data_IF_755982616512
#
_entry.id   IF_755982616512
#
_cell.length_a   1.000
_cell.length_b   1.000
_cell.length_c   1.000
_cell.angle_alpha   90.00
_cell.angle_beta   90.00
_cell.angle_gamma   90.00
#
_symmetry.space_group_name_H-M   'P 1'
#
loop_
_entity.id
_entity.type
_entity.pdbx_description
1 polymer ?
#
# COMPACT_ATOMS: atom_id res chain seq x y z
N UNK A 1 5.55 21.02 25.47
CA UNK A 1 4.89 20.83 24.61
C UNK A 1 4.17 20.04 24.78
N UNK A 2 2.62 19.87 24.49
CA UNK A 2 1.93 18.44 24.69
C UNK A 2 2.26 17.48 23.96
N UNK A 3 1.63 16.35 24.41
CA UNK A 3 2.42 15.05 23.27
C UNK A 3 1.32 14.57 22.01
N UNK A 4 1.88 14.04 21.40
CA UNK A 4 1.48 13.77 20.16
C UNK A 4 0.67 12.57 20.12
N UNK A 5 -0.69 12.28 19.41
CA UNK A 5 -1.35 11.19 19.39
C UNK A 5 -1.40 10.02 18.97
N UNK A 6 -0.38 10.12 18.03
CA UNK A 6 -0.10 9.07 16.97
C UNK A 6 1.39 9.68 15.98
N UNK A 7 2.35 8.91 16.10
CA UNK A 7 3.50 9.11 15.37
C UNK A 7 4.25 8.24 14.14
N UNK A 8 3.98 8.90 12.97
CA UNK A 8 4.57 8.26 11.74
C UNK A 8 6.01 8.37 11.60
N UNK A 9 6.62 6.52 11.23
CA UNK A 9 7.94 7.00 10.90
C UNK A 9 7.84 6.45 9.16
N UNK A 10 9.09 7.43 8.30
CA UNK A 10 8.99 6.93 7.05
C UNK A 10 8.06 7.63 6.09
N UNK A 11 8.74 9.13 5.90
CA UNK A 11 8.40 10.31 5.04
C UNK A 11 8.02 9.77 3.21
N UNK A 12 8.12 8.82 3.20
CA UNK A 12 7.70 8.53 1.42
C UNK A 12 6.59 8.83 1.58
N UNK A 13 5.98 9.26 0.29
CA UNK A 13 4.82 9.20 -0.56
C UNK A 13 3.74 8.96 0.18
N UNK A 14 3.53 7.62 0.10
CA UNK A 14 2.42 6.99 1.29
C UNK A 14 2.38 7.62 2.32
N UNK A 15 4.02 7.43 3.29
CA UNK A 15 3.86 8.20 4.68
C UNK A 15 3.51 9.17 5.32
N UNK A 16 3.48 10.10 4.15
CA UNK A 16 3.46 11.32 4.24
C UNK A 16 1.62 11.81 3.99
N UNK A 17 1.26 11.34 2.88
CA UNK A 17 0.22 11.36 2.62
C UNK A 17 -1.07 10.74 3.94
N UNK A 18 -0.48 9.39 4.28
CA UNK A 18 -1.38 8.98 5.49
C UNK A 18 -1.09 10.28 7.11
N UNK A 19 0.37 10.60 7.08
CA UNK A 19 0.41 11.66 8.29
C UNK A 19 -0.52 12.77 8.13
N UNK A 20 -0.53 13.18 6.34
CA UNK A 20 -1.42 14.40 5.78
C UNK A 20 -2.73 14.16 6.56
N UNK A 21 -3.20 12.80 6.17
CA UNK A 21 -4.77 12.61 6.48
C UNK A 21 -5.19 12.40 7.55
N UNK A 22 -4.25 11.84 8.49
CA UNK A 22 -4.56 11.61 9.94
C UNK A 22 -4.46 13.11 10.69
N UNK A 23 -3.53 13.94 10.25
CA UNK A 23 -3.82 15.32 10.90
C UNK A 23 -5.14 16.04 10.69
N UNK A 24 -5.87 15.54 9.07
CA UNK A 24 -6.93 16.09 8.55
C UNK A 24 -8.00 15.95 8.72
N UNK A 25 -8.17 14.82 10.04
CA UNK A 25 -9.20 14.23 10.85
C UNK A 25 -8.78 14.61 12.07
N UNK A 26 -7.81 15.88 12.49
CA UNK A 26 -8.46 16.25 14.01
C UNK A 26 -7.16 15.67 14.63
N UNK A 27 -6.26 14.73 14.59
CA UNK A 27 -5.33 13.72 15.11
C UNK A 27 -3.88 15.18 15.56
N UNK A 28 -3.50 15.50 16.54
CA UNK A 28 -1.88 15.48 16.07
C UNK A 28 -0.86 14.57 16.20
N UNK A 29 0.10 14.92 15.48
CA UNK A 29 0.87 13.59 15.22
C UNK A 29 2.36 14.21 15.22
N UNK A 30 3.24 12.84 15.47
CA UNK A 30 4.72 13.48 15.17
C UNK A 30 5.45 12.42 14.17
N UNK A 31 6.25 12.96 14.13
CA UNK A 31 7.38 12.73 12.43
C UNK A 31 8.14 12.39 12.38
N UNK A 32 9.13 11.20 12.11
CA UNK A 32 9.97 11.20 12.09
C UNK A 32 10.70 10.26 10.76
N UNK A 33 12.08 10.49 10.09
CA UNK A 33 12.77 9.71 9.31
C UNK A 33 13.62 9.79 9.25
N UNK A 34 14.51 8.70 8.71
CA UNK A 34 15.93 8.37 9.13
C UNK A 34 17.13 9.56 8.77
N UNK A 35 16.39 10.26 7.47
CA UNK A 35 17.10 10.84 7.03
C UNK A 35 16.54 12.43 7.65
N UNK A 36 16.95 13.21 8.36
CA UNK A 36 16.13 13.96 9.33
C UNK A 36 15.75 15.74 7.97
N UNK A 37 16.35 15.74 6.94
CA UNK A 37 16.29 16.69 5.92
C UNK A 37 14.89 16.20 5.19
N UNK A 38 14.50 15.11 5.04
CA UNK A 38 12.77 14.64 4.68
C UNK A 38 11.93 15.32 5.45
N UNK A 39 12.60 15.26 6.91
CA UNK A 39 11.36 15.75 8.38
C UNK A 39 11.25 16.41 7.67
N UNK A 40 11.97 17.53 8.11
CA UNK A 40 12.54 19.23 7.95
C UNK A 40 11.56 19.80 6.43
N UNK A 41 11.81 18.97 5.34
CA UNK A 41 11.58 19.35 4.21
C UNK A 41 9.72 19.07 4.01
N UNK A 42 9.48 17.89 4.98
CA UNK A 42 7.89 17.78 4.54
C UNK A 42 7.31 19.10 5.85
N UNK A 43 8.02 19.19 6.64
CA UNK A 43 7.72 20.26 7.74
C UNK A 43 7.32 22.13 7.25
N UNK A 44 8.20 21.63 6.20
CA UNK A 44 8.47 23.53 5.57
C UNK A 44 7.48 23.83 4.62
N UNK A 45 7.10 22.59 3.65
CA UNK A 45 6.33 22.62 2.94
C UNK A 45 4.78 21.99 3.04
N UNK A 46 5.04 20.40 2.89
CA UNK A 46 3.33 20.13 2.63
C UNK A 46 2.82 20.00 4.59
N UNK A 47 3.48 20.50 5.25
CA UNK A 47 2.37 20.02 6.71
C UNK A 47 2.89 21.95 6.92
N UNK A 48 3.26 22.55 6.73
CA UNK A 48 3.31 24.20 7.12
C UNK A 48 1.98 24.76 7.32
N UNK A 49 1.76 24.85 8.52
CA UNK A 49 0.97 25.43 9.69
C UNK A 49 0.02 24.62 10.26
N UNK A 50 0.32 23.49 10.12
CA UNK A 50 -0.26 22.14 10.57
C UNK A 50 0.13 21.89 12.13
N UNK A 51 -0.79 20.69 12.71
CA UNK A 51 0.29 20.39 14.00
C UNK A 51 0.40 19.13 13.91
N UNK A 52 1.87 19.46 13.45
CA UNK A 52 2.74 18.14 13.46
C UNK A 52 4.13 18.41 14.03
N UNK A 53 4.69 18.07 14.61
CA UNK A 53 6.32 17.80 15.16
C UNK A 53 6.94 16.72 14.76
N UNK A 54 8.17 17.47 14.10
CA UNK A 54 9.03 16.64 13.82
C UNK A 54 10.25 16.25 15.05
N UNK A 55 10.68 15.05 14.74
CA UNK A 55 11.97 14.80 15.80
C UNK A 55 13.12 14.18 14.70
N UNK A 56 14.09 14.61 15.74
CA UNK A 56 15.93 14.41 15.02
C UNK A 56 16.27 13.06 15.12
N UNK A 57 15.87 12.59 16.52
CA UNK A 57 16.24 11.25 16.76
C UNK A 57 15.08 10.62 17.27
N UNK A 58 15.03 9.03 17.28
CA UNK A 58 13.96 8.31 17.80
C UNK A 58 13.68 8.54 19.19
N UNK A 59 14.86 9.05 20.27
CA UNK A 59 14.29 9.04 21.42
C UNK A 59 13.09 10.53 21.31
N UNK A 60 13.64 11.42 21.05
CA UNK A 60 12.29 12.72 20.67
C UNK A 60 11.41 12.52 19.91
N UNK A 61 11.36 11.64 19.09
CA UNK A 61 10.06 10.91 18.64
C UNK A 61 9.08 10.70 19.70
N UNK A 62 9.71 9.09 20.16
CA UNK A 62 8.81 8.15 21.24
C UNK A 62 8.98 9.36 22.59
N UNK A 63 9.16 9.96 22.63
CA UNK A 63 9.02 11.13 23.75
C UNK A 63 8.43 12.30 23.82
N UNK A 64 8.06 12.26 22.42
CA UNK A 64 6.88 13.77 21.96
C UNK A 64 5.49 12.85 21.91
N UNK A 65 5.45 11.37 22.15
CA UNK A 65 3.80 10.43 21.93
C UNK A 65 3.09 10.27 23.16
N UNK A 66 1.96 10.71 23.16
CA UNK A 66 1.49 10.07 24.71
C UNK A 66 0.98 9.06 24.69
N UNK A 67 1.25 8.67 26.00
CA UNK A 67 1.30 7.17 26.60
C UNK A 67 -0.49 6.23 26.16
N UNK A 68 -1.12 4.84 25.82
CA UNK A 68 0.28 3.88 25.41
C UNK A 68 0.75 5.06 23.64
N UNK A 69 1.52 4.59 23.70
CA UNK A 69 2.25 5.14 22.07
C UNK A 69 1.70 4.35 20.98
N UNK A 70 1.38 5.00 19.69
CA UNK A 70 0.78 4.44 18.88
C UNK A 70 1.78 5.07 17.51
N UNK A 71 2.70 4.11 17.12
CA UNK A 71 3.98 4.44 15.80
C UNK A 71 3.51 3.48 14.55
N UNK A 72 3.17 4.45 13.68
CA UNK A 72 2.42 3.59 12.58
C UNK A 72 3.99 3.73 11.41
N UNK A 73 4.42 2.68 11.41
CA UNK A 73 5.44 2.20 10.42
C UNK A 73 5.19 2.29 8.48
N UNK A 74 5.74 3.52 7.95
CA UNK A 74 5.69 3.51 6.47
C UNK A 74 6.79 3.03 6.06
N UNK A 75 7.53 2.18 5.80
CA UNK A 75 8.77 2.08 5.70
C UNK A 75 8.88 0.72 4.97
N UNK A 76 10.40 0.20 4.19
CA UNK A 76 10.17 -0.62 3.13
C UNK A 76 10.03 -1.98 3.84
N UNK A 77 9.33 -2.83 3.70
CA UNK A 77 8.68 -4.01 4.17
C UNK A 77 10.40 -4.86 4.37
N UNK A 78 10.13 -5.77 5.27
CA UNK A 78 11.60 -6.65 5.54
C UNK A 78 12.44 -6.09 6.63
N UNK A 79 13.20 -6.70 6.42
CA UNK A 79 14.74 -6.03 7.22
C UNK A 79 14.97 -4.22 7.58
N UNK A 80 14.24 -3.57 6.99
CA UNK A 80 14.17 -2.20 7.20
C UNK A 80 13.36 -2.16 8.24
N UNK A 81 11.96 -2.65 8.27
CA UNK A 81 11.05 -2.73 9.11
C UNK A 81 11.54 -3.32 10.06
N UNK A 82 12.45 -4.44 10.57
CA UNK A 82 12.81 -4.90 11.99
C UNK A 82 13.49 -4.36 12.43
N UNK A 83 14.95 -3.17 11.73
CA UNK A 83 15.83 -2.31 11.77
C UNK A 83 15.10 -1.52 12.57
N UNK A 84 13.58 -0.84 12.26
CA UNK A 84 12.94 0.31 12.89
C UNK A 84 12.78 -0.13 13.82
N UNK A 85 12.19 -1.06 14.27
CA UNK A 85 11.40 -2.19 15.27
C UNK A 85 12.88 -1.66 16.68
N UNK A 86 13.80 -2.12 15.99
CA UNK A 86 14.83 -2.03 17.13
C UNK A 86 15.38 -1.07 17.81
N UNK A 87 15.44 -0.12 16.67
CA UNK A 87 16.03 1.31 17.18
C UNK A 87 14.32 1.89 18.15
N UNK A 88 13.35 1.57 18.02
CA UNK A 88 12.49 1.71 18.99
C UNK A 88 12.60 1.43 20.17
N UNK A 89 12.72 -0.33 20.36
CA UNK A 89 12.68 -0.86 21.36
C UNK A 89 13.19 0.03 22.82
N UNK A 90 14.17 0.09 22.90
CA UNK A 90 15.20 1.12 24.12
C UNK A 90 13.78 2.44 24.60
N UNK A 91 13.09 2.96 23.86
CA UNK A 91 12.52 3.88 24.39
C UNK A 91 10.98 3.78 24.29
N UNK A 92 10.49 2.07 24.26
CA UNK A 92 9.21 1.98 24.43
C UNK A 92 8.90 1.26 25.90
N UNK A 93 7.75 1.29 25.86
CA UNK A 93 6.95 0.88 27.10
C UNK A 93 6.26 -0.31 27.41
N UNK A 94 5.80 -1.67 28.06
CA UNK A 94 4.73 -2.02 28.16
C UNK A 94 3.08 -1.56 27.77
N UNK A 95 2.61 -2.28 26.63
CA UNK A 95 1.06 -0.91 26.34
C UNK A 95 1.26 -0.42 25.05
N UNK A 96 2.93 -0.44 24.89
CA UNK A 96 3.14 0.84 23.29
C UNK A 96 2.66 -0.15 21.95
N UNK A 97 2.07 0.40 21.60
CA UNK A 97 1.74 -0.46 19.87
C UNK A 97 2.68 0.35 18.94
N UNK A 98 2.80 -0.83 18.08
CA UNK A 98 3.30 -0.77 16.85
C UNK A 98 2.50 -0.90 16.20
N UNK A 99 2.58 0.10 14.52
CA UNK A 99 0.82 -0.52 13.43
C UNK A 99 2.32 -0.31 12.33
N UNK A 100 2.53 -1.74 11.82
CA UNK A 100 3.40 -1.68 10.49
C UNK A 100 2.09 -1.98 9.50
N UNK A 101 2.21 -0.43 8.71
CA UNK A 101 1.47 0.07 7.32
C UNK A 101 1.77 -0.53 6.19
N UNK A 102 3.27 -0.97 6.23
CA UNK A 102 4.25 -1.73 5.14
C UNK A 102 3.30 -2.90 4.52
N UNK A 103 3.83 -3.16 2.66
CA UNK A 103 3.07 -4.02 2.15
C UNK A 103 4.30 -5.28 2.40
N UNK A 104 4.09 -5.91 3.89
CA UNK A 104 4.93 -6.72 4.92
C UNK A 104 4.39 -8.14 4.44
N UNK A 105 5.56 -9.27 4.51
CA UNK A 105 5.07 -11.01 4.38
C UNK A 105 4.45 -11.01 5.50
N UNK A 106 3.17 -11.74 5.57
CA UNK A 106 2.71 -12.31 6.52
C UNK A 106 3.08 -13.16 7.61
N UNK A 107 4.07 -13.88 7.32
CA UNK A 107 4.63 -14.66 8.23
C UNK A 107 5.83 -13.37 9.08
N UNK A 108 6.61 -12.69 8.51
CA UNK A 108 7.13 -11.91 9.01
C UNK A 108 6.54 -11.23 10.41
N UNK A 109 5.22 -11.41 10.08
CA UNK A 109 4.24 -10.08 10.74
C UNK A 109 4.32 -11.14 12.33
N UNK A 110 3.92 -12.43 11.98
CA UNK A 110 3.00 -13.20 12.67
C UNK A 110 4.86 -13.34 13.56
N UNK A 111 5.55 -13.41 13.09
CA UNK A 111 7.24 -13.47 13.90
C UNK A 111 7.61 -12.06 14.52
N UNK A 112 7.44 -10.73 14.01
CA UNK A 112 7.23 -9.94 14.70
C UNK A 112 6.20 -9.50 16.15
N UNK A 113 5.35 -10.20 15.54
CA UNK A 113 4.06 -10.21 16.53
C UNK A 113 4.23 -11.18 17.84
N UNK A 114 4.91 -11.99 17.77
CA UNK A 114 5.08 -12.87 18.74
C UNK A 114 6.29 -12.06 19.38
N UNK A 115 7.36 -11.67 18.93
CA UNK A 115 8.58 -10.84 19.36
C UNK A 115 8.38 -10.45 20.05
N UNK A 116 7.72 -8.95 19.75
CA UNK A 116 7.19 -7.74 20.17
C UNK A 116 6.43 -7.89 22.03
N UNK A 117 5.43 -9.26 21.57
CA UNK A 117 4.84 -9.90 23.01
C UNK A 117 5.39 -9.95 23.83
N UNK A 118 6.35 -10.90 23.73
CA UNK A 118 8.08 -11.22 24.97
C UNK A 118 8.46 -10.01 25.64
N UNK A 119 8.19 -9.10 24.82
CA UNK A 119 8.40 -7.21 25.97
C UNK A 119 6.93 -6.70 26.17
N UNK A 120 6.28 -7.46 26.43
CA UNK A 120 4.59 -6.66 26.38
C UNK A 120 4.38 -5.12 25.43
N UNK A 121 4.94 -5.25 24.18
CA UNK A 121 4.52 -4.58 23.13
C UNK A 121 3.24 -5.33 22.31
N UNK A 122 2.68 -4.00 21.80
CA UNK A 122 1.65 -4.63 20.74
C UNK A 122 2.05 -4.29 19.48
N UNK A 123 1.74 -5.34 18.34
CA UNK A 123 1.99 -5.30 16.77
C UNK A 123 0.84 -5.39 15.86
N UNK A 124 0.57 -4.40 15.40
CA UNK A 124 -0.82 -4.37 14.51
C UNK A 124 -0.33 -4.59 12.67
N UNK A 125 -0.79 -5.74 12.49
CA UNK A 125 0.16 -5.86 10.56
C UNK A 125 -1.54 -4.94 9.91
N UNK A 126 -0.99 -4.07 9.47
CA UNK A 126 -1.82 -3.61 8.52
C UNK A 126 -1.72 -3.31 7.33
N UNK A 127 -2.49 -3.78 6.64
CA UNK A 127 -2.46 -3.47 4.99
C UNK A 127 -3.44 -2.25 4.77
N UNK A 128 -2.71 -1.81 4.08
CA UNK A 128 -3.73 0.21 3.51
C UNK A 128 -3.12 -0.04 2.12
N UNK A 129 -4.19 -0.26 1.51
CA UNK A 129 -4.72 0.12 0.15
C UNK A 129 -5.25 1.17 -0.35
N UNK A 130 -5.30 1.90 -1.82
CA UNK A 130 -5.43 3.40 -1.94
C UNK A 130 -4.72 4.23 -3.28
N UNK A 131 -3.03 3.47 -3.11
CA UNK A 131 -2.22 4.68 -3.72
C UNK A 131 -1.90 5.46 -3.15
N UNK A 132 -1.57 6.44 -3.75
CA UNK A 132 -0.88 7.99 -3.34
C UNK A 132 -2.40 8.97 -2.98
N UNK A 133 -3.39 8.90 -3.88
CA UNK A 133 -4.38 9.49 -3.78
C UNK A 133 -5.55 9.02 -2.54
N UNK A 134 -5.35 7.72 -2.56
CA UNK A 134 -6.56 6.99 -1.84
C UNK A 134 -5.36 7.29 -0.09
N UNK A 135 -4.35 7.11 -0.15
CA UNK A 135 -3.17 7.44 1.30
C UNK A 135 -4.08 8.48 1.88
N UNK A 136 -3.92 9.51 1.08
CA UNK A 136 -4.54 10.99 1.50
C UNK A 136 -5.58 11.69 2.02
N UNK A 137 -6.51 10.79 0.84
CA UNK A 137 -8.38 11.25 0.88
C UNK A 137 -9.17 10.14 1.45
N UNK A 138 -8.77 8.55 1.79
CA UNK A 138 -9.28 7.56 2.44
C UNK A 138 -8.78 6.38 2.00
N UNK A 139 -7.94 5.49 2.71
CA UNK A 139 -7.34 4.03 1.89
C UNK A 139 -8.27 3.17 2.58
N UNK A 140 -8.77 2.07 1.95
CA UNK A 140 -8.91 0.65 2.08
C UNK A 140 -7.80 0.19 4.03
N UNK A 141 -8.06 0.05 4.68
CA UNK A 141 -7.11 -0.90 6.09
C UNK A 141 -8.06 -1.86 6.49
N UNK A 142 -6.84 -2.74 6.92
CA UNK A 142 -6.98 -3.91 6.71
C UNK A 142 -6.06 -4.39 7.91
N UNK A 143 -6.64 -3.96 9.59
CA UNK A 143 -5.82 -4.03 10.73
C UNK A 143 -5.91 -5.63 10.92
N UNK A 144 -4.75 -6.10 11.60
CA UNK A 144 -4.41 -7.70 12.19
C UNK A 144 -3.46 -7.58 13.23
N UNK A 145 -3.96 -8.35 14.43
CA UNK A 145 -2.77 -8.46 15.38
C UNK A 145 -4.23 -8.42 16.91
N UNK A 146 -3.32 -8.48 17.70
CA UNK A 146 -4.45 -8.12 19.25
C UNK A 146 -5.32 -7.62 19.20
N UNK A 147 -6.20 -8.14 19.33
CA UNK A 147 -7.99 -7.29 19.20
C UNK A 147 -7.40 -6.12 20.39
N UNK A 148 -7.35 -6.27 21.28
CA UNK A 148 -7.51 -5.33 22.33
C UNK A 148 -6.83 -4.26 22.25
N UNK A 149 -5.55 -4.20 21.64
CA UNK A 149 -4.66 -3.25 21.02
C UNK A 149 -4.90 -2.50 19.85
N UNK A 150 -6.00 -3.71 19.14
CA UNK A 150 -6.55 -3.11 17.69
C UNK A 150 -7.48 -1.36 18.43
N UNK A 151 -8.43 -2.00 19.11
CA UNK A 151 -9.58 -0.85 19.87
C UNK A 151 -8.62 0.25 20.52
N UNK A 152 -7.46 0.42 20.43
CA UNK A 152 -6.69 1.25 21.17
C UNK A 152 -6.47 2.68 19.80
N UNK A 153 -6.57 1.92 18.29
CA UNK A 153 -5.87 2.55 17.20
C UNK A 153 -7.27 2.46 16.61
N UNK A 154 -8.13 2.00 16.34
CA UNK A 154 -9.44 1.78 15.83
C UNK A 154 -10.32 3.10 15.27
N UNK A 155 -10.51 3.89 16.36
CA UNK A 155 -10.46 5.47 16.01
C UNK A 155 -10.05 6.50 15.17
N UNK A 156 -8.37 6.48 15.19
CA UNK A 156 -7.76 6.94 13.88
C UNK A 156 -7.38 6.22 12.33
N UNK A 157 -7.65 4.60 13.36
CA UNK A 157 -7.62 4.26 11.56
C UNK A 157 -9.10 4.01 10.75
N UNK A 158 -10.30 4.18 11.49
CA UNK A 158 -11.61 4.57 10.39
C UNK A 158 -11.40 5.65 10.15
N UNK A 159 -10.82 7.07 11.05
CA UNK A 159 -11.29 8.34 10.51
C UNK A 159 -10.50 8.72 9.56
N UNK A 160 -9.34 7.73 8.85
CA UNK A 160 -8.39 8.32 8.35
C UNK A 160 -8.94 7.02 6.61
N UNK A 161 -9.49 6.10 6.91
CA UNK A 161 -10.27 5.63 5.80
C UNK A 161 -11.23 6.06 4.82
N UNK A 162 -11.23 5.31 3.75
CA UNK A 162 -12.38 5.76 3.05
C UNK A 162 -13.94 5.19 3.63
N UNK A 163 -14.81 6.41 3.10
CA UNK A 163 -16.62 5.97 3.69
C UNK A 163 -17.03 5.17 2.56
N UNK A 164 -17.69 4.37 2.55
CA UNK A 164 -18.94 3.79 1.72
C UNK A 164 -19.97 3.71 2.06
N UNK A 165 -21.05 4.57 1.81
CA UNK A 165 -22.24 4.52 2.57
C UNK A 165 -22.56 4.98 3.94
N UNK A 166 -21.33 5.70 4.30
CA UNK A 166 -20.97 6.13 5.90
C UNK A 166 -20.55 5.27 6.12
N UNK A 167 -20.08 4.32 6.38
CA UNK A 167 -19.39 2.92 6.61
C UNK A 167 -17.50 3.18 6.53
N UNK A 168 -17.04 2.96 7.73
CA UNK A 168 -15.89 2.89 7.21
C UNK A 168 -14.89 1.40 6.66
N UNK A 169 -14.07 1.57 5.58
CA UNK A 169 -13.29 1.11 5.17
C UNK A 169 -12.50 0.78 5.72
N UNK A 170 -12.40 0.14 6.79
CA UNK A 170 -11.78 -0.18 7.98
C UNK A 170 -12.45 -1.40 8.81
N UNK A 171 -11.80 -2.15 8.82
CA UNK A 171 -12.23 -3.62 9.94
C UNK A 171 -11.13 -4.03 10.67
N UNK A 172 -11.06 -4.73 11.91
CA UNK A 172 -10.67 -5.89 12.25
C UNK A 172 -10.78 -7.15 11.65
N UNK A 173 -9.60 -7.38 11.06
CA UNK A 173 -9.53 -8.61 10.54
C UNK A 173 -9.21 -9.98 10.97
N UNK A 174 -8.40 -10.02 12.08
CA UNK A 174 -8.06 -11.59 12.96
C UNK A 174 -6.90 -11.30 13.72
N UNK A 175 -6.34 -12.27 14.34
CA UNK A 175 -5.33 -11.91 15.20
C UNK A 175 -3.85 -12.03 13.97
N UNK A 176 -2.53 -12.11 14.51
CA UNK A 176 -1.71 -11.88 14.21
C UNK A 176 -1.59 -11.27 12.92
N UNK A 177 -0.62 -11.98 11.79
CA UNK A 177 -0.91 -11.37 10.62
C UNK A 177 -1.94 -11.55 9.75
N UNK A 178 -3.55 -11.71 10.11
CA UNK A 178 -4.21 -11.62 8.98
C UNK A 178 -4.16 -10.51 8.64
N UNK A 179 -4.24 -9.01 9.14
CA UNK A 179 -4.38 -7.96 8.06
C UNK A 179 -3.39 -7.84 7.04
N UNK A 180 -2.10 -8.43 6.98
CA UNK A 180 -1.23 -8.33 5.66
C UNK A 180 -1.24 -9.63 5.18
N UNK A 181 -2.01 -10.69 5.32
CA UNK A 181 -2.55 -11.89 4.50
C UNK A 181 -3.53 -11.18 4.14
N UNK A 182 -4.70 -11.07 4.35
CA UNK A 182 -5.25 -10.33 3.30
C UNK A 182 -5.27 -9.36 2.35
N UNK A 183 -4.55 -8.51 2.83
CA UNK A 183 -3.49 -7.34 2.02
C UNK A 183 -3.01 -7.85 0.86
N UNK A 184 -2.09 -9.43 0.88
CA UNK A 184 -1.25 -9.86 0.43
C UNK A 184 -2.39 -10.39 -0.47
N UNK A 185 -3.46 -11.35 -0.56
CA UNK A 185 -4.57 -11.68 -1.13
C UNK A 185 -5.16 -10.63 -1.95
N UNK A 186 -5.46 -9.76 -1.59
CA UNK A 186 -5.84 -8.28 -2.30
C UNK A 186 -5.42 -7.98 -3.19
N UNK A 187 -3.40 -7.88 -3.26
CA UNK A 187 -2.80 -7.34 -4.59
C UNK A 187 -2.76 -8.60 -5.11
N UNK A 188 -2.87 -9.99 -5.20
CA UNK A 188 -2.99 -10.97 -5.65
C UNK A 188 -4.17 -10.79 -6.78
N UNK A 189 -5.25 -10.39 -6.26
CA UNK A 189 -6.69 -10.79 -7.07
C UNK A 189 -6.12 -9.11 -7.95
N UNK A 190 -5.90 -8.14 -7.63
CA UNK A 190 -5.28 -7.02 -8.19
C UNK A 190 -4.43 -7.70 -9.49
N UNK A 191 -3.82 -8.39 -9.73
CA UNK A 191 -2.68 -8.58 -10.54
C UNK A 191 -3.55 -9.34 -11.67
N UNK A 192 -4.41 -10.29 -10.87
CA UNK A 192 -5.16 -10.91 -12.11
C UNK A 192 -6.21 -9.71 -12.80
N UNK A 193 -6.75 -9.13 -12.05
CA UNK A 193 -7.51 -7.92 -12.92
C UNK A 193 -6.93 -6.98 -13.92
N UNK A 194 -5.59 -6.77 -13.40
CA UNK A 194 -4.98 -5.45 -14.44
C UNK A 194 -4.28 -6.77 -15.62
N UNK A 195 -4.33 -8.16 -15.66
CA UNK A 195 -3.86 -9.27 -16.25
C UNK A 195 -5.08 -9.09 -17.49
N UNK A 196 -6.16 -9.48 -16.69
CA UNK A 196 -7.47 -9.57 -17.80
C UNK A 196 -7.88 -8.34 -18.45
N UNK A 197 -7.61 -6.79 -18.01
CA UNK A 197 -7.56 -6.07 -18.59
C UNK A 197 -6.59 -5.56 -20.16
N UNK A 198 -5.42 -5.85 -19.57
CA UNK A 198 -4.64 -6.14 -20.51
C UNK A 198 -4.59 -7.25 -21.59
N UNK A 199 -5.39 -8.61 -21.52
CA UNK A 199 -5.63 -9.60 -22.21
C UNK A 199 -6.95 -8.79 -23.36
N UNK A 200 -7.93 -8.18 -22.22
CA UNK A 200 -8.65 -7.38 -23.20
C UNK A 200 -8.77 -6.21 -23.95
N UNK A 201 -8.01 -5.43 -23.70
CA UNK A 201 -6.87 -4.30 -24.42
C UNK A 201 -6.13 -5.39 -25.67
N UNK A 202 -5.23 -6.13 -25.21
CA UNK A 202 -4.51 -6.89 -26.57
C UNK A 202 -5.87 -7.40 -27.53
N UNK A 203 -6.78 -8.27 -27.20
CA UNK A 203 -7.96 -8.58 -28.38
C UNK A 203 -8.40 -7.81 -28.87
N UNK A 204 -8.81 -6.35 -28.32
CA UNK A 204 -9.72 -5.05 -28.65
C UNK A 204 -8.65 -4.37 -29.88
N UNK A 205 -7.56 -4.09 -29.52
CA UNK A 205 -6.33 -3.82 -30.16
C UNK A 205 -5.45 -4.53 -31.57
N UNK A 206 -5.46 -5.16 -31.29
CA UNK A 206 -4.96 -6.70 -32.32
C UNK A 206 -5.85 -7.68 -33.33
N UNK A 207 -7.06 -7.71 -33.04
CA UNK A 207 -7.96 -8.70 -33.49
C UNK A 207 -9.37 -7.65 -33.89
N UNK A 208 -9.63 -7.04 -33.34
CA UNK A 208 -10.59 -5.84 -33.73
C UNK A 208 -9.82 -4.63 -34.20
N UNK A 209 -8.65 -4.59 -34.12
CA UNK A 209 -8.11 -3.31 -34.96
C UNK A 209 -8.48 -1.86 -34.09
N UNK A 210 -8.69 -1.43 -32.85
CA UNK A 210 -9.11 -0.53 -32.47
C UNK A 210 -8.72 0.43 -32.30
N UNK A 211 -9.15 1.66 -32.31
CA UNK A 211 -8.10 3.38 -32.28
C UNK A 211 -8.00 2.97 -30.82
N UNK A 212 -6.48 4.11 -30.19
CA UNK A 212 -6.92 4.36 -28.71
C UNK A 212 -8.36 4.75 -28.40
N UNK A 213 -8.68 5.51 -29.02
CA UNK A 213 -10.07 6.78 -28.58
C UNK A 213 -11.38 5.57 -28.55
N UNK A 214 -11.48 4.50 -29.37
CA UNK A 214 -12.44 3.73 -29.36
C UNK A 214 -12.10 2.86 -28.17
N UNK A 215 -11.10 2.24 -28.06
CA UNK A 215 -10.85 1.63 -26.79
C UNK A 215 -11.24 2.49 -25.32
N UNK A 216 -10.84 3.63 -25.38
CA UNK A 216 -11.26 4.69 -24.05
C UNK A 216 -12.64 4.61 -24.21
N UNK A 217 -13.77 4.51 -25.15
CA UNK A 217 -15.36 4.31 -25.13
C UNK A 217 -15.36 3.11 -24.92
N UNK A 218 -15.07 2.25 -25.36
CA UNK A 218 -15.42 0.63 -24.49
C UNK A 218 -15.13 0.72 -22.98
N UNK A 219 -13.93 1.34 -22.83
CA UNK A 219 -13.81 1.03 -21.31
C UNK A 219 -14.56 2.11 -20.48
N UNK A 220 -14.75 3.32 -20.83
CA UNK A 220 -15.63 3.92 -20.20
C UNK A 220 -17.23 3.72 -20.10
N UNK A 221 -17.54 3.21 -21.24
CA UNK A 221 -18.84 2.38 -21.24
C UNK A 221 -18.97 1.27 -20.63
N UNK A 222 -17.84 0.36 -20.63
CA UNK A 222 -17.75 -1.06 -19.51
C UNK A 222 -17.71 -0.41 -17.65
N UNK A 223 -17.23 0.89 -17.54
CA UNK A 223 -17.38 1.78 -16.20
C UNK A 223 -18.59 2.29 -15.83
N UNK A 224 -19.69 2.13 -16.44
CA UNK A 224 -20.70 2.51 -16.15
C UNK A 224 -22.12 0.80 -15.86
N UNK A 225 -21.52 -0.27 -16.05
CA UNK A 225 -22.34 -1.38 -15.68
C UNK A 225 -21.58 -2.42 -14.63
N UNK A 226 -21.81 -3.51 -15.22
CA UNK A 226 -21.13 -4.20 -13.80
C UNK A 226 -20.04 -4.52 -13.63
N UNK A 227 -19.03 -3.64 -14.76
CA UNK A 227 -17.60 -3.32 -14.57
C UNK A 227 -16.62 -2.06 -13.85
N UNK A 228 -18.01 -1.71 -13.12
CA UNK A 228 -17.50 -0.52 -12.55
C UNK A 228 -16.36 -0.59 -11.37
N UNK A 229 -15.39 0.00 -12.03
CA UNK A 229 -14.43 -0.14 -10.92
C UNK A 229 -13.12 1.38 -10.94
N UNK A 230 -12.05 1.16 -9.91
CA UNK A 230 -11.26 2.23 -10.04
C UNK A 230 -10.26 1.84 -11.05
N UNK A 231 -10.11 0.24 -11.30
CA UNK A 231 -9.28 -0.06 -12.26
C UNK A 231 -9.56 0.05 -13.97
N UNK A 232 -10.99 0.07 -14.48
CA UNK A 232 -11.75 0.25 -15.45
C UNK A 232 -11.93 1.89 -15.84
N UNK A 233 -11.95 2.90 -14.73
CA UNK A 233 -12.04 4.37 -14.61
C UNK A 233 -10.67 4.56 -15.21
N UNK A 234 -9.85 4.26 -14.53
CA UNK A 234 -7.93 4.70 -15.07
C UNK A 234 -7.60 3.92 -16.31
N UNK A 235 -8.20 2.89 -16.60
CA UNK A 235 -7.80 2.08 -18.05
C UNK A 235 -8.74 3.01 -19.08
N UNK A 236 -9.71 3.44 -18.98
CA UNK A 236 -10.55 4.33 -19.99
C UNK A 236 -9.87 5.70 -19.89
N UNK A 237 -9.27 6.48 -18.72
CA UNK A 237 -8.43 7.52 -18.78
C UNK A 237 -6.97 7.23 -19.71
N UNK A 238 -6.21 6.23 -19.25
CA UNK A 238 -5.20 5.90 -20.11
C UNK A 238 -5.15 5.81 -21.56
N UNK A 239 -5.92 5.58 -22.06
CA UNK A 239 -5.92 5.49 -23.47
C UNK A 239 -6.02 7.14 -24.28
N UNK A 240 -6.59 8.05 -23.16
CA UNK A 240 -6.82 9.81 -23.90
C UNK A 240 -5.08 9.85 -23.77
N UNK A 241 -4.15 9.70 -22.78
CA UNK A 241 -3.30 10.12 -22.77
C UNK A 241 -2.49 10.24 -24.51
N UNK A 242 -1.70 11.34 -25.06
CA UNK A 242 -0.92 10.95 -25.84
C UNK A 242 0.75 11.76 -25.62
N UNK A 243 1.99 11.01 -25.83
CA UNK A 243 2.81 11.08 -25.44
C UNK A 243 3.48 12.56 -26.48
N UNK A 244 3.49 13.63 -25.48
CA UNK A 244 4.22 15.03 -26.06
C UNK A 244 5.20 15.17 -27.13
N UNK A 245 6.50 14.24 -27.28
CA UNK A 245 7.29 14.18 -27.78
C UNK A 245 7.19 13.16 -29.41
N UNK A 246 6.16 12.55 -29.51
CA UNK A 246 6.11 11.51 -30.55
C UNK A 246 4.08 11.85 -31.33
N UNK A 247 3.38 12.30 -30.47
CA UNK A 247 1.99 12.56 -31.24
C UNK A 247 1.48 11.22 -30.98
N UNK A 248 1.79 9.96 -30.50
CA UNK A 248 1.44 8.43 -30.21
C UNK A 248 0.52 9.01 -29.33
N UNK A 249 -0.85 7.69 -28.81
CA UNK A 249 -0.69 7.54 -27.78
C UNK A 249 -0.29 6.94 -26.84
N UNK A 250 -0.02 7.39 -25.76
CA UNK A 250 0.61 6.73 -24.41
C UNK A 250 1.17 5.73 -24.57
N UNK A 251 0.51 4.68 -24.56
CA UNK A 251 0.00 3.53 -23.96
C UNK A 251 1.07 2.53 -25.22
N UNK A 252 0.89 3.12 -26.19
CA UNK A 252 2.27 2.57 -27.52
C UNK A 252 3.45 3.04 -27.17
N UNK A 253 3.94 3.74 -26.38
CA UNK A 253 4.83 4.37 -26.40
C UNK A 253 5.98 4.15 -25.04
N UNK A 254 4.94 3.87 -23.80
CA UNK A 254 5.74 2.98 -22.62
C UNK A 254 5.87 2.19 -22.89
N UNK A 255 7.43 1.64 -21.61
CA UNK A 255 7.22 0.41 -21.82
C UNK A 255 6.79 -0.92 -21.46
N UNK A 256 6.71 -2.34 -22.24
CA UNK A 256 5.92 -3.10 -22.04
C UNK A 256 6.53 -3.80 -21.06
N UNK A 257 6.59 -3.73 -19.51
CA UNK A 257 7.16 -4.37 -18.18
C UNK A 257 6.01 -3.66 -17.33
N UNK A 258 5.59 -5.22 -16.69
CA UNK A 258 4.73 -5.00 -15.41
C UNK A 258 6.81 -5.31 -14.04
N UNK A 259 6.76 -4.69 -13.22
CA UNK A 259 7.08 -5.21 -12.16
C UNK A 259 6.21 -5.81 -11.19
N UNK A 260 6.52 -6.48 -9.93
CA UNK A 260 6.03 -6.46 -8.61
C UNK A 260 6.81 -6.88 -7.60
N UNK A 261 6.00 -6.27 -6.21
CA UNK A 261 6.44 -6.71 -4.74
C UNK A 261 6.40 -7.46 -4.05
N UNK A 262 6.20 -8.85 -4.37
CA UNK A 262 5.90 -10.17 -4.13
C UNK A 262 4.93 -10.51 -3.42
N UNK A 263 4.12 -9.59 -3.48
CA UNK A 263 2.58 -10.45 -3.04
C UNK A 263 1.85 -11.38 -3.63
N UNK A 264 1.65 -10.96 -5.03
CA UNK A 264 1.10 -12.07 -5.78
C UNK A 264 1.64 -13.23 -6.10
N UNK A 265 3.23 -13.35 -5.82
CA UNK A 265 3.77 -14.12 -5.75
C UNK A 265 3.66 -14.95 -4.46
N UNK A 266 3.83 -14.01 -3.19
CA UNK A 266 3.22 -14.97 -1.92
C UNK A 266 1.73 -15.71 -1.89
N UNK A 267 1.13 -15.00 -2.67
CA UNK A 267 -0.34 -15.46 -2.48
C UNK A 267 -0.12 -16.84 -3.19
N UNK A 268 0.59 -16.88 -4.75
CA UNK A 268 0.30 -17.94 -4.94
C UNK A 268 1.25 -19.30 -4.74
N UNK A 269 1.99 -19.08 -3.59
CA UNK A 269 2.99 -20.04 -2.85
C UNK A 269 1.56 -20.78 -1.81
N UNK A 270 1.53 -19.60 -1.46
CA UNK A 270 0.55 -20.19 -0.49
C UNK A 270 -0.69 -20.90 -0.23
N UNK A 271 -1.28 -20.32 -1.28
CA UNK A 271 -2.63 -21.40 -1.89
C UNK A 271 -1.96 -23.08 -3.05
N UNK A 272 -0.66 -22.80 -2.98
CA UNK A 272 -0.21 -24.06 -3.64
C UNK A 272 -0.17 -24.99 -2.02
N UNK A 273 0.45 -24.31 -1.02
CA UNK A 273 1.01 -25.00 0.24
C UNK A 273 -0.17 -25.38 0.97
N UNK A 274 -1.37 -24.34 0.91
CA UNK A 274 -2.69 -25.06 0.63
C UNK A 274 -3.78 -25.92 0.27
N UNK A 275 -3.25 -26.20 -0.81
CA UNK A 275 -4.31 -26.95 -1.89
C UNK A 275 -5.37 -26.38 -2.49
N UNK A 276 -5.15 -24.78 -2.64
CA UNK A 276 -6.11 -24.05 -3.02
C UNK A 276 -5.97 -23.78 -4.42
N UNK A 277 -6.46 -24.18 -5.59
CA UNK A 277 -6.46 -23.89 -6.63
C UNK A 277 -6.82 -22.43 -6.91
N UNK A 278 -5.38 -21.67 -7.58
CA UNK A 278 -5.58 -20.27 -7.57
C UNK A 278 -4.67 -19.48 -9.20
N UNK A 279 -5.48 -20.43 -10.50
CA UNK A 279 -4.96 -19.90 -11.81
C UNK A 279 -4.67 -18.34 -12.23
N UNK A 280 -5.47 -17.77 -11.98
CA UNK A 280 -5.70 -16.56 -12.80
C UNK A 280 -4.17 -15.47 -11.72
N UNK A 281 -4.55 -15.80 -10.86
CA UNK A 281 -3.35 -15.10 -9.42
C UNK A 281 -1.70 -15.32 -10.25
N UNK A 282 -1.79 -16.40 -9.66
CA UNK A 282 -0.67 -17.40 -10.75
C UNK A 282 0.02 -17.29 -11.87
N UNK A 283 -0.93 -17.48 -12.82
CA UNK A 283 -0.72 -17.00 -14.03
C UNK A 283 -0.31 -15.18 -14.31
N UNK A 284 -0.85 -14.41 -13.78
CA UNK A 284 -0.84 -13.03 -13.73
C UNK A 284 1.13 -12.70 -12.94
N UNK A 285 1.16 -13.94 -12.01
CA UNK A 285 2.64 -13.31 -11.81
C UNK A 285 3.35 -13.73 -12.20
N UNK A 286 3.40 -15.28 -13.45
CA UNK A 286 4.42 -15.34 -14.63
C UNK A 286 4.32 -14.44 -15.52
N UNK A 287 3.10 -13.97 -16.36
CA UNK A 287 2.98 -12.96 -17.33
C UNK A 287 4.03 -11.89 -16.45
N UNK A 288 3.77 -11.22 -15.63
CA UNK A 288 4.59 -10.32 -14.68
C UNK A 288 6.45 -10.84 -14.79
N UNK A 289 6.42 -12.05 -14.74
CA UNK A 289 8.09 -12.35 -14.80
C UNK A 289 8.27 -12.37 -16.46
N UNK A 290 7.72 -12.67 -17.60
CA UNK A 290 7.58 -12.95 -18.99
C UNK A 290 8.05 -11.39 -19.08
N UNK A 291 6.92 -10.38 -18.83
CA UNK A 291 7.30 -9.02 -19.37
C UNK A 291 8.67 -8.51 -19.06
N UNK A 292 9.07 -9.00 -17.38
CA UNK A 292 10.22 -8.23 -17.22
C UNK A 292 11.57 -8.77 -17.52
N UNK A 293 11.38 -9.84 -18.81
CA UNK A 293 12.32 -10.44 -19.34
C UNK A 293 12.52 -9.64 -20.98
N UNK A 294 12.43 -8.30 -20.69
CA UNK A 294 12.52 -7.40 -21.99
C UNK A 294 13.10 -8.11 -23.29
N UNK A 295 14.94 -7.97 -22.94
CA UNK A 295 15.73 -8.46 -23.67
C UNK A 295 15.87 -9.37 -24.35
N UNK A 296 15.31 -10.71 -23.35
CA UNK A 296 15.19 -12.18 -23.99
C UNK A 296 14.01 -11.96 -24.96
N UNK A 297 13.11 -11.29 -24.67
CA UNK A 297 12.27 -11.12 -25.11
C UNK A 297 12.20 -10.84 -26.61
N UNK A 298 13.24 -9.69 -26.63
CA UNK A 298 13.54 -9.23 -28.05
C UNK A 298 14.40 -9.73 -28.62
N UNK A 299 15.08 -10.56 -28.33
CA UNK A 299 15.88 -11.46 -29.33
C UNK A 299 15.55 -12.98 -29.57
N UNK A 300 14.00 -13.26 -28.76
CA UNK A 300 12.94 -14.66 -28.80
C UNK A 300 12.78 -14.09 -30.49
N UNK A 301 11.98 -13.08 -30.29
CA UNK A 301 11.39 -12.35 -31.80
C UNK A 301 11.93 -11.91 -33.06
N UNK A 302 13.10 -12.09 -32.88
CA UNK A 302 14.23 -11.89 -34.07
C UNK A 302 14.75 -13.77 -34.52
N UNK A 303 14.16 -14.14 -33.53
CA UNK A 303 14.31 -16.36 -33.75
C UNK A 303 13.39 -16.85 -34.41
N UNK A 304 12.20 -16.52 -34.14
CA UNK A 304 10.60 -16.90 -34.34
C UNK A 304 9.89 -15.92 -35.17
#
# INVERSE_FOLDING_TARGET
>A
MSKQQIGVIGLAVMGKNLALNIESRGYSVAVFNRSFDKTEAFLQNEAKGKNFVGAKTVEEFVNSLEKPRKILLMVKAGNATDATIDSLRPYLEEGDIIIDGGNTYFEDTVRRNKELAEAGLNFIGTGVSGGEEGALTGPSIMPGGKKEAYELVQPILEAISAKVEGDACCTYIGPDGAGHYVKMVHNGIEYGDMQLISEAYFILKNVLGLSAQELHEVFADWNKGELDSYLIEITADIFTKVDEETGKPLVDVILDTAGQKGTGKWTSKDALDLGVPLPIITESVFARFISAMKEERVKASKML
#
